data_IF_087588813610
#
_entry.id   IF_087588813610
#
_cell.length_a   1.000
_cell.length_b   1.000
_cell.length_c   1.000
_cell.angle_alpha   90.00
_cell.angle_beta   90.00
_cell.angle_gamma   90.00
#
_symmetry.space_group_name_H-M   'P 1'
#
loop_
_entity.id
_entity.type
_entity.pdbx_description
1 polymer ?
#
# COMPACT_ATOMS: atom_id res chain seq x y z
N UNK A 1 -71.45 25.48 13.25
CA UNK A 1 -70.25 25.83 13.06
C UNK A 1 -69.71 24.70 13.10
N UNK A 2 -68.78 24.59 11.85
CA UNK A 2 -68.14 23.55 11.60
C UNK A 2 -66.65 23.40 11.98
N UNK A 3 -65.93 22.79 12.64
CA UNK A 3 -64.79 22.87 12.91
C UNK A 3 -63.70 21.69 12.11
N UNK A 4 -63.04 22.76 11.16
CA UNK A 4 -62.20 21.49 10.06
C UNK A 4 -61.11 21.37 11.17
N UNK A 5 -61.18 20.28 11.53
CA UNK A 5 -59.46 19.85 11.33
C UNK A 5 -59.02 19.54 10.82
N UNK A 6 -57.63 20.32 10.12
CA UNK A 6 -56.98 19.95 9.04
C UNK A 6 -56.05 18.85 9.85
N UNK A 7 -56.00 18.01 9.18
CA UNK A 7 -55.33 16.68 9.38
C UNK A 7 -53.65 16.98 9.28
N UNK A 8 -53.04 17.23 10.30
CA UNK A 8 -51.48 17.33 9.99
C UNK A 8 -50.86 16.09 9.35
N UNK A 9 -50.39 16.34 7.96
CA UNK A 9 -50.02 15.56 7.72
C UNK A 9 -48.21 15.45 8.18
N UNK A 10 -47.78 14.66 8.35
CA UNK A 10 -46.71 14.09 9.62
C UNK A 10 -45.98 13.75 8.26
N UNK A 11 -45.07 14.67 7.52
CA UNK A 11 -43.93 14.37 6.71
C UNK A 11 -42.85 12.90 7.55
N UNK A 12 -43.33 11.93 7.75
CA UNK A 12 -42.12 10.82 8.38
C UNK A 12 -41.19 9.90 7.14
N UNK A 13 -41.45 10.68 6.52
CA UNK A 13 -40.80 9.82 4.87
C UNK A 13 -39.35 10.23 4.46
N UNK A 14 -38.42 10.81 5.43
CA UNK A 14 -37.21 11.55 4.86
C UNK A 14 -36.15 10.43 5.79
N UNK A 15 -36.37 9.85 6.56
CA UNK A 15 -35.55 9.03 7.51
C UNK A 15 -35.08 7.97 7.20
N UNK A 16 -35.58 7.29 5.93
CA UNK A 16 -34.79 5.65 5.68
C UNK A 16 -33.88 5.96 4.13
N UNK A 17 -33.24 7.16 3.68
CA UNK A 17 -32.59 7.41 2.87
C UNK A 17 -30.98 7.71 3.46
N UNK A 18 -30.77 7.78 4.27
CA UNK A 18 -29.18 8.38 5.09
C UNK A 18 -28.42 6.72 5.27
N UNK A 19 -29.57 5.61 5.47
CA UNK A 19 -28.79 4.05 6.10
C UNK A 19 -28.27 4.06 4.70
N UNK A 20 -28.26 4.19 3.72
CA UNK A 20 -27.46 3.33 2.35
C UNK A 20 -27.00 3.86 1.80
N UNK A 21 -26.74 5.33 2.17
CA UNK A 21 -25.10 6.07 1.82
C UNK A 21 -23.88 5.61 2.15
N UNK A 22 -24.21 4.64 3.47
CA UNK A 22 -22.89 4.31 4.50
C UNK A 22 -22.35 3.04 3.75
N UNK A 23 -22.45 2.45 3.04
CA UNK A 23 -22.42 1.07 2.97
C UNK A 23 -21.02 1.24 1.80
N UNK A 24 -19.42 1.27 2.34
CA UNK A 24 -18.33 1.70 1.99
C UNK A 24 -18.07 0.10 1.12
N UNK A 25 -17.63 0.12 0.49
CA UNK A 25 -17.23 -1.64 -0.23
C UNK A 25 -15.62 -1.21 0.04
N UNK A 26 -14.81 -2.46 0.62
CA UNK A 26 -13.41 -2.57 0.64
C UNK A 26 -12.75 -3.54 -0.07
N UNK A 27 -12.00 -3.08 -1.67
CA UNK A 27 -11.46 -3.77 -2.34
C UNK A 27 -9.77 -3.88 -2.14
N UNK A 28 -9.34 -5.05 -1.46
CA UNK A 28 -8.66 -5.70 -1.40
C UNK A 28 -7.43 -6.22 -2.65
N UNK A 29 -6.05 -5.52 -3.11
CA UNK A 29 -5.71 -5.93 -4.11
C UNK A 29 -4.07 -6.15 -3.62
N UNK A 30 -3.72 -7.27 -4.09
CA UNK A 30 -2.82 -8.02 -3.89
C UNK A 30 -1.05 -7.00 -4.57
N UNK A 31 -0.14 -7.25 -4.25
CA UNK A 31 0.98 -6.49 -4.68
C UNK A 31 1.87 -7.83 -4.61
N UNK A 32 2.94 -7.52 -5.46
CA UNK A 32 4.40 -8.41 -5.68
C UNK A 32 4.99 -7.31 -5.55
N UNK A 33 6.67 -7.64 -4.69
CA UNK A 33 7.51 -6.64 -5.21
C UNK A 33 8.90 -7.49 -5.51
N UNK A 34 9.58 -7.13 -6.65
CA UNK A 34 10.42 -8.35 -7.41
C UNK A 34 11.95 -7.28 -6.70
N UNK A 35 13.23 -8.00 -6.45
CA UNK A 35 14.54 -7.37 -6.41
C UNK A 35 15.44 -7.90 -6.84
N UNK A 36 16.88 -7.00 -6.91
CA UNK A 36 17.80 -7.40 -7.94
C UNK A 36 18.85 -6.48 -7.50
N UNK A 37 20.04 -7.12 -7.09
CA UNK A 37 21.37 -6.27 -6.94
C UNK A 37 22.13 -6.35 -7.83
N UNK A 38 23.11 -4.89 -8.44
CA UNK A 38 23.88 -4.85 -9.02
C UNK A 38 25.08 -3.89 -7.66
N UNK A 39 25.94 -4.62 -7.51
CA UNK A 39 26.96 -4.17 -6.28
C UNK A 39 26.26 -3.80 -5.22
N UNK A 40 26.22 -2.21 -5.09
CA UNK A 40 25.54 -1.79 -3.43
C UNK A 40 24.15 -1.00 -4.71
N UNK A 41 23.67 -1.53 -5.34
CA UNK A 41 22.61 -1.26 -5.79
C UNK A 41 21.18 -2.20 -6.15
N UNK A 42 20.58 -1.70 -5.32
CA UNK A 42 19.11 -2.88 -4.99
C UNK A 42 17.91 -2.28 -5.79
N UNK A 43 17.27 -2.69 -6.75
CA UNK A 43 16.55 -2.20 -8.00
C UNK A 43 15.11 -3.67 -7.84
N UNK A 44 14.29 -3.18 -7.89
CA UNK A 44 12.99 -3.91 -8.44
C UNK A 44 11.96 -2.95 -9.32
N UNK A 45 10.65 -4.01 -9.11
CA UNK A 45 9.52 -3.44 -9.59
C UNK A 45 8.31 -4.19 -7.97
N UNK A 46 7.30 -2.58 -8.13
CA UNK A 46 6.16 -3.81 -7.63
C UNK A 46 5.32 -3.39 -8.63
N UNK A 47 4.40 -4.43 -8.76
CA UNK A 47 3.23 -5.29 -9.15
C UNK A 47 2.01 -5.03 -8.84
N UNK A 48 0.93 -5.21 -9.82
CA UNK A 48 -0.02 -5.49 -9.11
C UNK A 48 -1.10 -5.38 -10.57
N UNK A 49 -2.59 -5.69 -10.25
CA UNK A 49 -3.33 -5.78 -11.42
C UNK A 49 -4.00 -4.23 -11.19
N UNK A 50 -3.60 -3.70 -10.34
CA UNK A 50 -4.16 -2.00 -10.87
C UNK A 50 -3.48 -1.02 -10.67
N UNK A 51 -3.21 -0.30 -11.28
CA UNK A 51 -2.35 0.84 -11.69
C UNK A 51 -2.31 1.49 -10.49
N UNK A 52 -3.43 2.18 -9.67
CA UNK A 52 -2.99 3.23 -8.31
C UNK A 52 -2.12 2.21 -7.26
N UNK A 53 -2.02 0.90 -7.65
CA UNK A 53 -1.16 -0.04 -6.52
C UNK A 53 0.00 -0.14 -6.95
N UNK A 54 0.84 0.52 -7.95
CA UNK A 54 2.10 0.21 -8.63
C UNK A 54 2.30 2.02 -8.43
N UNK A 55 2.03 3.12 -8.19
CA UNK A 55 2.11 4.44 -8.34
C UNK A 55 2.31 4.86 -6.69
N UNK A 56 3.33 5.58 -6.49
CA UNK A 56 3.39 5.81 -4.89
C UNK A 56 3.49 5.19 -4.17
N UNK A 57 3.74 4.03 -4.14
CA UNK A 57 4.19 2.87 -3.06
C UNK A 57 5.26 3.43 -2.35
N UNK A 58 5.39 3.07 -1.03
CA UNK A 58 6.29 3.22 -0.60
C UNK A 58 6.58 1.94 -0.09
N UNK A 59 8.31 1.90 -0.26
CA UNK A 59 9.46 0.47 -0.79
C UNK A 59 10.83 0.72 0.79
N UNK A 60 10.84 -0.20 1.40
CA UNK A 60 11.99 0.12 2.29
C UNK A 60 12.50 -1.41 2.16
N UNK A 61 13.98 -1.11 1.89
CA UNK A 61 15.16 -1.97 2.16
C UNK A 61 15.43 -2.07 3.24
N UNK A 62 15.41 -3.85 3.17
CA UNK A 62 15.87 -3.69 4.64
C UNK A 62 17.20 -5.09 4.45
N UNK A 63 17.91 -4.89 5.64
CA UNK A 63 19.25 -5.95 6.03
C UNK A 63 19.12 -7.04 7.22
N UNK A 64 19.13 -7.98 6.95
CA UNK A 64 18.98 -8.82 8.18
C UNK A 64 19.92 -9.12 8.75
N UNK A 65 20.59 -9.02 10.83
CA UNK A 65 21.16 -8.96 10.78
C UNK A 65 21.38 -10.40 11.28
N UNK A 66 23.07 -10.91 11.53
CA UNK A 66 23.11 -12.20 11.80
C UNK A 66 22.52 -13.05 13.36
N UNK A 67 21.96 -11.84 14.13
CA UNK A 67 21.96 -11.98 15.83
C UNK A 67 20.30 -11.74 15.34
N UNK A 68 20.00 -12.05 14.21
CA UNK A 68 18.58 -11.81 14.48
C UNK A 68 18.21 -9.88 14.21
N UNK A 69 16.64 -9.75 13.78
CA UNK A 69 16.02 -8.51 13.70
C UNK A 69 16.38 -8.10 12.12
N UNK A 70 16.50 -7.20 12.19
CA UNK A 70 16.78 -5.87 10.85
C UNK A 70 16.87 -4.75 11.02
N UNK A 71 17.61 -3.88 10.07
CA UNK A 71 17.83 -2.48 9.69
C UNK A 71 17.27 -2.32 8.72
N UNK A 72 16.70 -1.03 8.49
CA UNK A 72 16.04 -0.29 7.39
C UNK A 72 17.15 0.50 6.90
N UNK A 73 17.37 0.31 5.75
CA UNK A 73 18.75 1.23 4.94
C UNK A 73 18.64 1.51 3.91
N UNK A 74 17.46 1.82 3.33
CA UNK A 74 16.86 2.99 2.42
C UNK A 74 15.05 2.47 2.09
N UNK A 75 14.28 4.08 1.72
CA UNK A 75 13.05 3.95 1.15
C UNK A 75 12.99 4.43 -0.09
N UNK A 76 12.48 4.08 -0.82
CA UNK A 76 11.84 4.76 -1.83
C UNK A 76 10.26 5.25 -2.55
N UNK A 77 9.75 5.88 -3.04
CA UNK A 77 8.67 6.23 -3.20
C UNK A 77 8.62 5.69 -4.92
N UNK A 78 7.36 4.37 -5.08
CA UNK A 78 7.68 4.31 -6.87
C UNK A 78 7.03 5.42 -7.81
N UNK A 79 7.46 5.24 -8.67
CA UNK A 79 6.37 6.29 -9.81
C UNK A 79 5.49 5.31 -10.71
N UNK A 80 4.95 5.52 -11.59
CA UNK A 80 3.85 5.57 -12.40
C UNK A 80 4.31 3.41 -12.83
N UNK A 81 5.37 3.64 -13.44
CA UNK A 81 5.85 2.02 -13.50
C UNK A 81 6.31 0.79 -12.70
N UNK A 82 5.79 1.56 -10.83
CA UNK A 82 6.24 0.78 -10.18
C UNK A 82 7.64 0.34 -9.68
N UNK A 83 9.01 1.03 -10.35
CA UNK A 83 9.93 1.00 -10.50
C UNK A 83 10.76 1.85 -9.09
N UNK A 84 11.85 0.73 -8.58
CA UNK A 84 12.21 1.14 -7.21
C UNK A 84 13.86 0.99 -7.58
N UNK A 85 14.54 1.49 -6.67
CA UNK A 85 15.95 1.61 -6.52
C UNK A 85 16.65 2.35 -5.11
N UNK A 86 17.24 1.60 -4.60
CA UNK A 86 18.23 2.48 -3.57
C UNK A 86 19.70 1.49 -3.54
N UNK A 87 20.35 2.59 -3.33
CA UNK A 87 22.04 2.68 -3.36
C UNK A 87 22.37 2.54 -1.83
N UNK A 88 22.71 1.70 -1.66
CA UNK A 88 23.38 1.59 -0.06
C UNK A 88 24.83 1.87 0.16
N UNK A 89 24.76 2.70 1.09
CA UNK A 89 26.20 3.26 0.90
C UNK A 89 27.46 2.00 1.52
N UNK A 90 28.38 2.15 0.79
CA UNK A 90 29.32 0.80 0.89
C UNK A 90 30.36 0.70 2.85
N UNK A 91 29.68 -0.62 3.17
CA UNK A 91 30.30 -0.48 4.07
C UNK A 91 31.00 -2.01 4.45
N UNK A 92 32.24 -2.46 5.01
CA UNK A 92 32.37 -3.70 5.03
C UNK A 92 31.40 -4.65 5.63
N UNK A 93 31.19 -5.89 4.90
CA UNK A 93 30.59 -7.34 5.34
C UNK A 93 29.23 -6.98 4.05
N UNK A 94 29.00 -5.83 3.77
CA UNK A 94 27.67 -5.86 2.73
C UNK A 94 27.08 -6.77 1.87
N UNK A 95 28.58 -7.20 1.18
CA UNK A 95 28.44 -8.68 0.48
C UNK A 95 27.82 -9.58 0.62
N UNK A 96 28.21 -9.83 2.09
CA UNK A 96 27.96 -11.14 2.93
C UNK A 96 26.33 -10.71 3.74
N UNK A 97 25.96 -9.45 3.79
CA UNK A 97 24.37 -9.49 4.51
C UNK A 97 23.35 -10.04 3.09
N UNK A 98 22.09 -10.35 4.20
CA UNK A 98 21.11 -10.77 3.43
C UNK A 98 20.20 -9.17 3.33
N UNK A 99 19.67 -9.09 1.88
CA UNK A 99 18.45 -7.94 1.82
C UNK A 99 17.49 -8.33 1.48
N UNK A 100 16.12 -7.68 1.52
CA UNK A 100 14.88 -7.53 1.25
C UNK A 100 13.90 -6.48 1.42
N UNK A 101 13.46 -6.56 -0.05
CA UNK A 101 12.33 -5.35 -0.16
C UNK A 101 10.90 -5.40 0.59
N UNK A 102 10.13 -4.46 1.20
CA UNK A 102 9.11 -4.48 1.85
C UNK A 102 8.46 -3.70 0.91
N UNK A 103 6.76 -3.54 0.01
CA UNK A 103 6.23 -2.54 0.11
C UNK A 103 4.98 -2.14 1.06
N UNK A 104 4.88 -1.39 1.61
CA UNK A 104 4.04 -0.66 2.28
C UNK A 104 2.53 -0.64 1.81
N UNK A 105 1.46 -1.01 2.72
CA UNK A 105 0.15 -1.18 2.38
C UNK A 105 -0.50 -0.06 2.27
N UNK A 106 -1.15 0.52 1.04
CA UNK A 106 -1.75 1.94 0.66
C UNK A 106 -3.29 1.68 0.48
N UNK A 107 -3.80 2.35 1.41
CA UNK A 107 -5.45 2.74 0.92
C UNK A 107 -5.58 4.04 0.30
N UNK A 108 -6.36 3.51 -0.38
CA UNK A 108 -7.05 4.89 -1.04
C UNK A 108 -8.71 4.79 -0.85
N UNK A 109 -8.88 5.69 -0.71
CA UNK A 109 -10.80 5.84 -0.92
C UNK A 109 -11.83 6.73 -2.00
N UNK A 110 -12.25 6.54 -3.11
CA UNK A 110 -13.11 7.16 -3.20
C UNK A 110 -14.72 6.76 -2.94
N UNK A 111 -15.93 8.36 -3.22
CA UNK A 111 -17.30 7.84 -2.79
C UNK A 111 -17.65 6.56 -2.99
N UNK A 112 -17.66 5.71 -1.59
CA UNK A 112 -18.18 4.59 -1.93
C UNK A 112 -17.93 3.47 -1.69
N UNK A 113 -16.05 3.53 -1.96
CA UNK A 113 -15.20 2.15 -2.60
C UNK A 113 -13.55 2.99 -1.53
N UNK A 114 -13.07 1.68 -1.04
CA UNK A 114 -11.98 2.15 -0.51
C UNK A 114 -10.80 0.92 -1.01
N UNK A 115 -9.65 1.46 -1.53
CA UNK A 115 -8.78 0.44 -2.09
C UNK A 115 -8.08 0.05 -1.18
N UNK A 116 -7.32 -0.99 -1.12
CA UNK A 116 -6.23 -1.50 -0.11
C UNK A 116 -5.34 -2.24 -1.08
N UNK A 117 -4.15 -1.22 -1.34
CA UNK A 117 -2.84 -2.30 -1.90
C UNK A 117 -2.46 -2.57 -1.12
N UNK A 118 -2.07 -4.32 -1.13
CA UNK A 118 -1.38 -4.99 0.02
C UNK A 118 -0.17 -4.50 0.25
N UNK A 119 0.62 -4.84 1.33
CA UNK A 119 1.95 -4.74 1.58
C UNK A 119 2.58 -6.60 0.98
N UNK A 120 3.51 -6.38 0.53
CA UNK A 120 4.67 -7.66 0.47
C UNK A 120 5.81 -7.22 0.79
N UNK A 121 6.04 -8.81 0.59
CA UNK A 121 7.80 -8.61 1.05
C UNK A 121 8.44 -9.52 -0.35
N UNK A 122 9.84 -8.59 -0.38
CA UNK A 122 10.24 -9.50 -1.93
C UNK A 122 11.30 -10.91 -1.73
N UNK A 123 11.76 -11.68 -2.32
CA UNK A 123 12.47 -12.76 -2.02
C UNK A 123 14.08 -11.90 -0.92
N UNK A 124 14.51 -12.57 -0.05
CA UNK A 124 15.80 -12.43 0.55
C UNK A 124 16.27 -12.41 -0.55
N UNK A 125 17.70 -12.03 -0.71
CA UNK A 125 18.96 -11.94 -1.32
C UNK A 125 20.34 -11.50 -0.90
N UNK A 126 21.17 -11.63 -1.56
CA UNK A 126 22.79 -11.31 -1.52
C UNK A 126 23.08 -10.47 -2.35
N UNK A 127 23.58 -9.47 -2.20
CA UNK A 127 24.53 -8.68 -3.43
C UNK A 127 24.92 -9.32 -4.36
N UNK A 128 25.13 -8.92 -5.31
CA UNK A 128 25.80 -9.69 -6.74
C UNK A 128 26.75 -8.61 -7.14
N UNK A 129 28.02 -9.53 -7.26
CA UNK A 129 28.65 -8.02 -7.93
C UNK A 129 29.06 -7.48 -8.84
#
# INVERSE_FOLDING_TARGET
MTVRRIAALSAAALACMLGAADATRTVRIPSHISIKSHELRFSGRVTSSNAACRQGRHVSLYRRRSTGGRDRVGVFVTGASGKWHITVSGTAGVSMAHFYAKVRRRSEGTAGTTFVCKSADSATIRPQP
#
